data_IF_378099060492
#
_entry.id   IF_378099060492
#
_cell.length_a   1.000
_cell.length_b   1.000
_cell.length_c   1.000
_cell.angle_alpha   90.00
_cell.angle_beta   90.00
_cell.angle_gamma   90.00
#
_symmetry.space_group_name_H-M   'P 1'
#
loop_
_entity.id
_entity.type
_entity.pdbx_description
1 polymer ?
#
# COMPACT_ATOMS: atom_id res chain seq x y z
N UNK A 1 4.39 -19.15 -21.34
CA UNK A 1 3.88 -19.66 -20.43
C UNK A 1 4.62 -19.49 -19.04
N UNK A 2 4.39 -19.09 -18.40
CA UNK A 2 5.66 -18.80 -16.58
C UNK A 2 6.07 -19.88 -16.33
N UNK A 3 5.16 -20.72 -16.21
CA UNK A 3 5.41 -22.30 -15.51
C UNK A 3 6.85 -23.10 -16.22
N UNK A 4 6.15 -23.32 -17.83
CA UNK A 4 7.01 -23.63 -18.55
C UNK A 4 8.60 -22.81 -18.87
N UNK A 5 8.40 -22.02 -18.08
CA UNK A 5 9.97 -21.11 -18.74
C UNK A 5 10.75 -21.02 -16.97
N UNK A 6 10.40 -21.54 -16.26
CA UNK A 6 10.81 -21.66 -14.93
C UNK A 6 11.04 -20.27 -14.08
N UNK A 7 10.14 -19.08 -14.00
CA UNK A 7 10.66 -18.07 -14.24
C UNK A 7 9.38 -17.52 -14.28
N UNK A 8 9.10 -15.88 -13.24
CA UNK A 8 8.32 -15.36 -13.61
C UNK A 8 7.66 -14.79 -12.34
N UNK A 9 6.90 -13.52 -12.68
CA UNK A 9 6.72 -12.72 -11.20
C UNK A 9 4.66 -12.07 -11.51
N UNK A 10 4.16 -12.90 -10.21
CA UNK A 10 2.44 -12.28 -10.30
C UNK A 10 2.70 -11.30 -9.05
N UNK A 11 1.94 -9.75 -9.38
CA UNK A 11 1.88 -9.19 -8.75
C UNK A 11 0.00 -8.92 -8.84
N UNK A 12 -0.03 -9.33 -7.55
CA UNK A 12 -1.21 -8.90 -7.17
C UNK A 12 -2.06 -7.04 -6.23
N UNK A 13 -2.85 -6.70 -6.99
CA UNK A 13 -2.72 -5.23 -6.10
C UNK A 13 -4.09 -5.23 -4.99
N UNK A 14 -3.36 -5.29 -3.98
CA UNK A 14 -3.66 -5.31 -2.35
C UNK A 14 -4.01 -3.67 -2.35
N UNK A 15 -3.91 -3.59 -0.97
CA UNK A 15 -4.12 -1.98 -0.19
C UNK A 15 -3.79 -2.57 1.43
N UNK A 16 -3.64 -1.92 1.95
CA UNK A 16 -3.36 -1.85 3.78
C UNK A 16 -4.90 -1.87 4.05
N UNK A 17 -6.23 -1.52 3.72
CA UNK A 17 -7.18 -1.89 4.02
C UNK A 17 -7.56 -3.44 4.14
N UNK A 18 -6.73 -4.23 3.67
CA UNK A 18 -6.85 -5.98 4.67
C UNK A 18 -6.50 -6.18 5.53
N UNK A 19 -5.78 -5.13 6.30
CA UNK A 19 -6.04 -5.54 8.02
C UNK A 19 -6.41 -5.26 8.72
N UNK A 20 -7.47 -3.90 8.52
CA UNK A 20 -8.31 -3.33 9.59
C UNK A 20 -9.64 -2.37 8.08
N UNK A 21 -10.41 -2.01 8.99
CA UNK A 21 -11.46 -1.50 8.64
C UNK A 21 -11.49 -0.51 7.67
N UNK A 22 -11.13 -0.20 6.72
CA UNK A 22 -11.23 0.88 5.53
C UNK A 22 -12.28 0.47 4.46
N UNK A 23 -13.45 2.07 4.44
CA UNK A 23 -14.30 2.19 3.41
C UNK A 23 -15.37 1.63 4.34
N UNK A 24 -15.57 -0.09 3.42
CA UNK A 24 -16.61 -0.49 3.61
C UNK A 24 -15.99 -2.14 3.77
N UNK A 25 -16.90 -3.18 4.43
CA UNK A 25 -16.27 -4.65 4.60
C UNK A 25 -16.50 -5.08 3.59
N UNK A 26 -17.05 -4.87 2.24
CA UNK A 26 -16.92 -5.25 0.78
C UNK A 26 -14.89 -5.02 0.52
N UNK A 27 -14.55 -3.80 0.85
CA UNK A 27 -13.68 -3.90 -0.12
C UNK A 27 -12.76 -3.87 1.23
N UNK A 28 -12.82 -4.47 2.34
CA UNK A 28 -11.68 -4.80 2.98
C UNK A 28 -11.37 -6.70 2.89
N UNK A 29 -12.75 -6.79 2.47
CA UNK A 29 -13.03 -8.54 2.22
C UNK A 29 -12.18 -8.48 1.08
N UNK A 30 -12.44 -7.95 -0.26
CA UNK A 30 -11.62 -8.24 -1.17
C UNK A 30 -10.27 -7.60 -1.36
N UNK A 31 -9.90 -6.80 -0.81
CA UNK A 31 -8.40 -6.28 -0.60
C UNK A 31 -7.60 -8.07 0.83
N UNK A 32 -8.46 -8.34 1.43
CA UNK A 32 -8.19 -9.73 2.19
C UNK A 32 -7.91 -10.49 1.45
N UNK A 33 -8.35 -11.43 0.18
CA UNK A 33 -8.95 -11.57 -0.41
C UNK A 33 -7.55 -11.85 -1.71
N UNK A 34 -7.07 -11.01 -1.91
CA UNK A 34 -6.35 -9.95 -2.56
C UNK A 34 -4.45 -10.67 -2.40
N UNK A 35 -4.37 -10.31 -0.55
CA UNK A 35 -3.62 -10.53 0.25
C UNK A 35 -2.89 -12.12 0.19
N UNK A 36 -4.17 -13.18 0.29
CA UNK A 36 -4.53 -14.21 0.63
C UNK A 36 -4.22 -15.11 -0.99
N UNK A 37 -4.61 -14.76 -1.94
CA UNK A 37 -4.35 -15.32 -3.24
C UNK A 37 -2.84 -15.00 -3.50
N UNK A 38 -2.38 -14.05 -3.28
CA UNK A 38 -0.80 -13.91 -3.43
C UNK A 38 -0.20 -14.60 -2.40
N UNK A 39 -0.62 -15.19 -1.28
CA UNK A 39 0.53 -15.98 -0.60
C UNK A 39 0.21 -17.37 -0.71
N UNK A 40 -1.07 -17.78 -1.07
CA UNK A 40 -1.05 -19.15 -1.76
C UNK A 40 -0.40 -19.54 -2.50
N UNK A 41 -0.71 -18.52 -4.22
CA UNK A 41 0.16 -18.86 -4.81
C UNK A 41 1.20 -19.24 -5.28
N UNK A 42 1.73 -18.13 -4.06
CA UNK A 42 3.47 -18.33 -3.76
C UNK A 42 3.93 -19.76 -3.10
N UNK A 43 2.82 -20.66 -2.49
CA UNK A 43 3.29 -22.23 -2.43
C UNK A 43 3.60 -22.45 -3.36
N UNK A 44 1.75 -22.86 -3.89
CA UNK A 44 1.78 -23.52 -5.59
C UNK A 44 2.71 -23.25 -6.45
N UNK A 45 3.54 -22.13 -6.97
CA UNK A 45 4.26 -21.92 -7.74
C UNK A 45 5.70 -21.66 -7.17
N UNK A 46 6.01 -21.84 -6.02
CA UNK A 46 7.39 -22.20 -5.74
C UNK A 46 7.88 -22.98 -6.18
N UNK A 47 7.47 -24.42 -6.63
CA UNK A 47 8.36 -25.36 -7.89
C UNK A 47 8.61 -24.87 -9.05
N UNK A 48 7.81 -24.09 -9.64
CA UNK A 48 8.08 -23.79 -10.95
C UNK A 48 8.85 -22.28 -10.81
N UNK A 49 9.49 -21.63 -9.33
CA UNK A 49 10.48 -20.51 -9.48
C UNK A 49 9.19 -19.52 -10.07
N UNK A 50 8.25 -18.96 -10.02
CA UNK A 50 7.25 -17.97 -9.65
C UNK A 50 7.17 -17.42 -8.90
N UNK A 51 7.62 -15.99 -8.86
CA UNK A 51 7.20 -15.57 -7.62
C UNK A 51 5.61 -15.26 -7.82
N UNK A 52 4.59 -14.92 -6.16
CA UNK A 52 3.78 -14.28 -6.24
C UNK A 52 3.78 -13.20 -5.16
N UNK A 53 2.90 -12.27 -5.76
CA UNK A 53 3.53 -10.97 -4.52
C UNK A 53 2.08 -10.20 -4.41
N UNK A 54 1.64 -9.48 -3.18
CA UNK A 54 0.83 -8.73 -2.80
C UNK A 54 1.61 -7.36 -2.74
N UNK A 55 0.91 -6.28 -3.52
CA UNK A 55 1.56 -4.93 -4.17
C UNK A 55 0.60 -4.49 -3.05
N UNK A 56 0.90 -3.13 -2.21
CA UNK A 56 0.29 -1.86 -1.47
C UNK A 56 0.79 -0.92 -2.11
N UNK A 57 -0.15 -0.50 -3.02
CA UNK A 57 0.03 1.20 -3.43
C UNK A 57 -0.34 1.77 -2.30
N UNK A 58 -0.20 3.33 -2.24
CA UNK A 58 -0.28 4.43 -1.71
C UNK A 58 -1.50 4.63 -1.72
N UNK A 59 -1.77 6.38 -1.69
CA UNK A 59 -3.15 6.35 -2.03
C UNK A 59 -3.17 7.45 -3.70
N UNK A 60 -3.47 6.21 -4.34
CA UNK A 60 -3.00 6.54 -5.97
C UNK A 60 -4.49 7.62 -6.46
N UNK A 61 -3.73 8.43 -6.73
CA UNK A 61 -4.70 9.96 -7.80
C UNK A 61 -4.86 9.47 -8.61
N UNK A 62 -6.12 8.44 -8.95
CA UNK A 62 -7.02 7.60 -10.07
C UNK A 62 -8.16 9.14 -10.34
N UNK A 63 -9.00 9.01 -11.27
CA UNK A 63 -10.03 9.79 -11.19
C UNK A 63 -11.42 9.15 -10.40
N UNK A 64 -11.51 8.31 -10.49
CA UNK A 64 -11.63 7.43 -9.21
C UNK A 64 -12.41 7.45 -7.84
N UNK A 65 -10.50 7.98 -7.10
CA UNK A 65 -10.12 7.90 -5.70
C UNK A 65 -10.37 9.95 -5.67
N UNK A 66 -9.86 10.92 -7.22
CA UNK A 66 -10.39 11.92 -6.91
C UNK A 66 -11.74 12.17 -6.52
N UNK A 67 -13.09 11.49 -7.07
CA UNK A 67 -14.29 11.91 -7.01
C UNK A 67 -14.26 11.40 -5.93
N UNK A 68 -14.59 10.72 -5.59
CA UNK A 68 -14.38 9.57 -3.68
C UNK A 68 -13.75 10.73 -2.65
N UNK A 69 -12.62 11.56 -2.64
CA UNK A 69 -12.02 12.42 -2.09
C UNK A 69 -13.07 13.86 -2.52
N UNK A 70 -13.41 14.52 -3.49
CA UNK A 70 -14.10 15.13 -3.20
C UNK A 70 -16.04 14.95 -2.77
N UNK A 71 -16.60 14.01 -3.10
CA UNK A 71 -17.57 13.81 -2.06
C UNK A 71 -17.74 13.26 -0.77
N UNK A 72 -16.29 12.80 -0.30
CA UNK A 72 -15.81 13.16 1.10
C UNK A 72 -15.82 14.48 1.86
N UNK A 73 -15.60 15.17 1.02
CA UNK A 73 -15.45 17.01 1.61
C UNK A 73 -16.76 17.54 1.50
N UNK A 74 -17.83 17.23 0.67
CA UNK A 74 -19.09 17.69 0.30
C UNK A 74 -19.92 17.48 1.54
N UNK A 75 -19.98 15.78 2.27
CA UNK A 75 -20.65 15.88 2.79
C UNK A 75 -20.89 15.64 4.73
N UNK A 76 -19.48 16.28 4.39
CA UNK A 76 -18.90 16.91 6.17
C UNK A 76 -19.51 15.54 7.21
N UNK A 77 -19.32 14.18 6.59
CA UNK A 77 -18.81 13.10 7.00
C UNK A 77 -17.64 12.59 7.59
N UNK A 78 -16.71 13.61 7.87
CA UNK A 78 -15.54 13.14 8.01
C UNK A 78 -15.84 12.78 9.55
N UNK A 79 -15.62 11.55 9.65
CA UNK A 79 -14.69 10.40 10.04
C UNK A 79 -13.42 10.97 10.30
N UNK A 80 -12.86 11.82 10.87
CA UNK A 80 -11.80 12.51 11.30
C UNK A 80 -10.55 11.28 10.67
N UNK A 81 -10.76 10.37 10.72
CA UNK A 81 -10.22 9.39 10.41
C UNK A 81 -9.51 9.10 9.49
N UNK A 82 -10.08 9.94 8.28
CA UNK A 82 -9.86 9.53 7.01
C UNK A 82 -9.52 10.93 5.88
N UNK A 83 -9.42 12.32 6.98
CA UNK A 83 -8.89 13.21 6.79
C UNK A 83 -7.67 13.61 5.35
N UNK A 84 -6.70 12.74 5.50
CA UNK A 84 -5.37 12.55 4.90
C UNK A 84 -5.95 12.20 3.16
N UNK A 85 -7.08 11.27 3.16
CA UNK A 85 -7.54 11.45 1.61
C UNK A 85 -8.10 12.97 1.05
N UNK A 86 -9.07 13.11 1.72
CA UNK A 86 -9.42 14.72 0.73
C UNK A 86 -8.50 15.20 1.18
N UNK A 87 -7.68 15.78 1.81
CA UNK A 87 -6.36 16.80 1.48
C UNK A 87 -5.12 16.83 0.74
N UNK A 88 -5.25 15.89 -0.29
CA UNK A 88 -4.40 15.14 -1.00
C UNK A 88 -2.73 14.55 -0.53
N UNK A 89 -2.81 14.64 0.67
CA UNK A 89 -1.86 14.53 1.43
C UNK A 89 -0.95 13.03 1.38
N UNK A 90 0.18 12.99 0.63
CA UNK A 90 0.85 11.53 0.35
C UNK A 90 0.23 11.00 -0.23
N UNK A 91 -0.54 11.62 -1.42
CA UNK A 91 -1.07 10.91 -2.67
C UNK A 91 0.36 10.73 -3.53
N UNK A 92 0.18 9.50 -4.57
CA UNK A 92 1.06 9.09 -5.82
C UNK A 92 0.50 8.85 -7.02
N UNK A 93 1.39 9.23 -8.41
CA UNK A 93 0.96 8.80 -9.50
C UNK A 93 0.66 7.39 -9.41
N UNK A 94 -0.09 6.60 -10.44
CA UNK A 94 -0.01 5.30 -10.89
C UNK A 94 1.14 4.91 -11.34
N UNK A 95 2.04 5.94 -12.01
CA UNK A 95 3.43 5.97 -12.62
C UNK A 95 4.16 5.39 -11.26
N UNK A 96 4.45 6.00 -10.16
CA UNK A 96 5.05 5.66 -9.19
C UNK A 96 5.01 3.69 -9.28
N UNK A 97 3.37 3.34 -8.82
CA UNK A 97 3.68 1.76 -8.78
C UNK A 97 4.29 0.90 -10.18
N UNK A 98 3.68 1.94 -11.49
CA UNK A 98 3.98 1.02 -12.55
C UNK A 98 5.61 1.05 -12.73
N UNK A 99 6.37 2.08 -12.04
CA UNK A 99 7.74 1.42 -12.17
C UNK A 99 8.41 1.00 -11.15
N UNK A 100 7.81 1.25 -9.86
CA UNK A 100 8.35 -0.04 -9.08
C UNK A 100 8.01 -1.53 -9.10
N UNK A 101 7.44 -1.55 -10.16
CA UNK A 101 6.57 -2.98 -10.84
C UNK A 101 7.55 -3.29 -11.76
N UNK A 102 7.79 -2.61 -12.42
CA UNK A 102 8.91 -2.92 -13.50
C UNK A 102 10.52 -3.47 -12.89
N UNK A 103 10.69 -2.05 -12.09
CA UNK A 103 12.15 -2.85 -11.01
C UNK A 103 11.63 -3.88 -10.24
N UNK A 104 10.47 -4.44 -9.65
CA UNK A 104 10.58 -5.53 -9.14
C UNK A 104 10.85 -6.50 -9.89
N UNK A 105 9.99 -6.29 -11.59
CA UNK A 105 10.20 -7.64 -12.49
C UNK A 105 11.60 -8.11 -12.74
N UNK A 106 12.30 -6.86 -12.65
CA UNK A 106 13.50 -6.80 -13.48
C UNK A 106 14.96 -7.19 -12.18
N UNK A 107 14.33 -7.72 -11.21
CA UNK A 107 15.03 -8.10 -9.43
C UNK A 107 15.74 -9.46 -9.89
N UNK A 108 16.56 -9.68 -9.62
CA UNK A 108 17.79 -10.81 -9.76
C UNK A 108 17.20 -11.63 -9.34
N UNK A 109 16.68 -11.62 -7.73
CA UNK A 109 16.32 -12.80 -6.71
C UNK A 109 14.93 -12.47 -6.71
N UNK A 110 13.65 -12.25 -7.30
CA UNK A 110 12.88 -12.24 -7.39
C UNK A 110 11.88 -12.60 -5.87
N UNK A 111 12.21 -14.01 -5.93
CA UNK A 111 11.83 -15.43 -5.45
C UNK A 111 11.94 -14.72 -4.18
N UNK A 112 12.74 -14.25 -3.49
CA UNK A 112 13.26 -13.59 -1.92
C UNK A 112 11.79 -12.81 -1.54
N UNK A 113 11.10 -12.49 -2.30
CA UNK A 113 9.40 -11.55 -1.81
C UNK A 113 7.88 -12.78 -2.27
N UNK A 114 8.54 -13.67 -2.61
CA UNK A 114 6.91 -14.32 -3.12
C UNK A 114 6.36 -14.74 -1.66
N UNK A 115 5.10 -14.42 -1.61
CA UNK A 115 4.09 -14.97 -0.73
C UNK A 115 4.47 -13.58 0.26
N UNK A 116 4.96 -12.63 -0.05
CA UNK A 116 5.16 -11.17 0.64
C UNK A 116 4.43 -9.74 0.04
N UNK A 117 3.60 -9.15 1.52
CA UNK A 117 3.61 -7.69 0.74
C UNK A 117 4.34 -6.81 0.67
N UNK A 118 4.67 -6.28 -0.68
CA UNK A 118 5.62 -5.62 -1.15
C UNK A 118 4.37 -3.78 -0.74
N UNK A 119 5.18 -3.03 0.14
CA UNK A 119 4.79 -1.59 -0.54
C UNK A 119 4.79 -0.91 -1.07
N UNK A 120 4.57 0.10 -2.11
CA UNK A 120 4.58 0.84 -3.07
C UNK A 120 6.70 1.70 -2.91
N UNK A 121 5.51 2.55 -1.44
CA UNK A 121 6.99 3.36 -0.91
C UNK A 121 8.17 3.04 -0.57
N UNK A 122 7.93 2.13 0.14
CA UNK A 122 9.44 1.35 0.43
C UNK A 122 10.07 0.60 -0.26
N UNK A 123 9.56 0.23 -1.66
CA UNK A 123 10.23 -0.73 -2.83
C UNK A 123 11.01 0.69 -3.26
N UNK A 124 9.59 2.04 -3.70
CA UNK A 124 10.43 3.07 -4.68
C UNK A 124 11.91 3.69 -3.76
N UNK A 125 11.64 3.82 -2.40
CA UNK A 125 12.87 3.85 -1.77
C UNK A 125 13.86 2.76 -2.08
N UNK A 126 14.12 1.45 -1.86
CA UNK A 126 14.84 0.50 -2.12
C UNK A 126 15.49 0.90 -3.15
N UNK A 127 14.55 1.21 -4.47
CA UNK A 127 15.24 1.07 -5.93
C UNK A 127 15.45 2.50 -6.10
N UNK A 128 15.52 3.37 -5.48
CA UNK A 128 16.16 5.13 -5.91
C UNK A 128 14.89 5.15 -6.84
N UNK A 129 13.69 4.73 -6.59
CA UNK A 129 12.61 5.55 -7.77
C UNK A 129 11.65 6.68 -7.20
N UNK A 130 11.45 7.42 -8.05
CA UNK A 130 10.25 8.25 -7.74
C UNK A 130 9.30 8.62 -8.53
N UNK A 131 8.20 9.33 -8.00
CA UNK A 131 7.33 9.60 -8.66
C UNK A 131 7.28 10.86 -9.75
N UNK A 132 6.25 10.94 -10.64
CA UNK A 132 6.09 11.83 -11.72
C UNK A 132 6.70 13.13 -11.25
N UNK A 133 6.57 14.06 -10.29
CA UNK A 133 7.03 14.81 -10.23
C UNK A 133 8.57 15.33 -9.36
N UNK A 134 9.26 13.84 -9.31
CA UNK A 134 10.57 13.58 -8.57
C UNK A 134 10.04 13.36 -6.93
N UNK A 135 9.31 13.46 -6.63
CA UNK A 135 8.72 13.33 -5.08
C UNK A 135 8.64 11.98 -4.66
N UNK A 136 9.09 11.58 -3.59
CA UNK A 136 9.07 10.25 -3.20
C UNK A 136 8.03 10.26 -1.95
N UNK A 137 6.90 9.45 -1.99
CA UNK A 137 5.62 9.00 -0.57
C UNK A 137 6.52 8.59 0.32
N UNK A 138 5.99 9.11 2.15
CA UNK A 138 6.44 8.63 2.97
C UNK A 138 5.88 7.29 2.61
N UNK A 139 6.71 5.81 3.49
CA UNK A 139 5.87 4.59 3.60
C UNK A 139 4.39 4.85 4.50
N UNK A 140 3.07 4.39 3.97
CA UNK A 140 2.02 4.24 4.87
C UNK A 140 2.37 3.79 6.08
N UNK A 141 3.06 3.13 6.76
CA UNK A 141 3.62 2.46 8.01
C UNK A 141 4.62 3.43 8.33
N UNK A 142 5.14 4.59 7.86
CA UNK A 142 6.47 5.21 8.72
C UNK A 142 5.60 6.52 9.92
N UNK A 143 6.25 7.08 10.59
CA UNK A 143 6.13 8.15 11.31
C UNK A 143 5.73 9.14 10.79
N UNK A 144 6.46 9.55 9.71
CA UNK A 144 6.51 10.74 8.46
C UNK A 144 5.22 10.61 7.84
N UNK A 145 4.15 9.66 7.82
CA UNK A 145 3.05 9.17 7.38
C UNK A 145 1.97 9.23 8.60
N UNK A 146 2.05 8.27 9.57
CA UNK A 146 1.40 7.99 10.89
C UNK A 146 0.91 8.80 11.46
N UNK A 147 2.14 9.96 12.00
CA UNK A 147 2.06 11.17 12.95
C UNK A 147 0.56 12.42 12.21
N UNK A 148 1.14 12.43 10.96
CA UNK A 148 0.34 13.66 10.03
C UNK A 148 -0.99 13.11 9.98
N UNK A 149 -1.40 11.69 9.66
CA UNK A 149 -2.36 10.84 9.63
C UNK A 149 -3.33 11.12 10.29
N UNK A 150 -3.24 11.38 11.93
CA UNK A 150 -3.67 11.34 13.00
C UNK A 150 -3.95 12.33 13.22
N UNK A 151 -2.68 13.18 13.48
CA UNK A 151 -2.63 14.95 13.68
C UNK A 151 -2.69 15.76 12.24
N UNK A 152 -4.05 16.21 11.75
CA UNK A 152 -3.40 16.79 10.63
C UNK A 152 -2.53 18.19 10.55
N UNK A 153 -2.73 18.82 11.73
CA UNK A 153 -1.84 20.10 11.87
C UNK A 153 -0.46 19.86 12.09
N UNK A 154 0.14 18.09 11.86
CA UNK A 154 1.54 18.23 11.37
C UNK A 154 2.05 17.73 10.10
N UNK A 155 0.47 17.85 9.56
CA UNK A 155 0.87 17.70 7.81
C UNK A 155 1.82 18.55 7.05
N UNK A 156 1.71 19.89 7.40
CA UNK A 156 2.46 21.10 7.33
C UNK A 156 4.14 21.01 7.49
N UNK A 157 4.28 20.25 8.67
CA UNK A 157 5.39 19.98 9.28
C UNK A 157 6.17 18.63 9.11
N UNK A 158 5.60 17.82 8.00
CA UNK A 158 5.79 16.54 8.01
C UNK A 158 7.38 16.19 7.66
N UNK A 159 8.09 17.16 6.91
CA UNK A 159 9.22 17.25 7.20
C UNK A 159 10.50 17.17 7.87
N UNK A 160 9.58 17.32 9.33
CA UNK A 160 10.67 17.89 10.49
C UNK A 160 10.56 15.92 10.94
N UNK A 161 9.57 15.30 10.75
CA UNK A 161 8.98 14.23 11.09
C UNK A 161 9.90 13.37 10.28
N UNK A 162 11.03 12.34 11.22
CA UNK A 162 11.87 10.86 10.85
C UNK A 162 10.93 10.27 10.17
N UNK A 163 11.77 9.50 8.92
CA UNK A 163 10.87 8.72 8.06
C UNK A 163 11.48 7.24 8.53
N UNK A 164 10.93 6.98 9.97
CA UNK A 164 11.46 5.60 10.78
C UNK A 164 9.68 4.35 10.57
N UNK A 165 9.93 3.50 9.91
CA UNK A 165 8.76 2.57 10.22
C UNK A 165 8.60 2.00 11.03
N UNK A 166 7.16 2.10 11.10
CA UNK A 166 7.01 1.60 12.72
C UNK A 166 5.88 -0.16 12.53
N UNK A 167 6.63 -1.02 13.17
CA UNK A 167 6.26 -2.32 12.95
C UNK A 167 4.45 -2.30 13.27
N UNK A 168 3.86 -3.63 12.26
CA UNK A 168 2.91 -3.67 12.45
C UNK A 168 1.79 -4.06 13.47
N UNK A 169 2.35 -4.40 14.63
CA UNK A 169 2.11 -5.15 15.99
C UNK A 169 1.58 -3.64 16.16
N UNK A 170 2.51 -2.93 16.30
CA UNK A 170 2.04 -1.21 17.22
C UNK A 170 0.99 -0.67 15.95
N UNK A 171 1.16 -0.59 14.90
CA UNK A 171 0.05 -0.20 14.23
C UNK A 171 -1.44 -0.57 14.59
N UNK A 172 -1.41 -1.59 14.48
CA UNK A 172 -2.85 -2.32 14.66
C UNK A 172 -3.25 -2.47 16.31
N UNK A 173 -2.64 -2.17 17.40
CA UNK A 173 -3.16 -2.10 18.33
C UNK A 173 -4.78 -1.61 18.44
N UNK A 174 -4.73 -0.62 17.50
CA UNK A 174 -6.01 0.13 18.03
C UNK A 174 -6.70 -0.11 16.72
N UNK A 175 -6.64 -0.83 15.69
CA UNK A 175 -7.23 -1.10 14.52
C UNK A 175 -7.87 -2.50 14.77
N UNK A 176 -7.77 -3.73 15.30
CA UNK A 176 -8.70 -4.37 15.76
C UNK A 176 -9.11 -4.63 17.05
N UNK A 177 -10.23 -3.47 16.83
CA UNK A 177 -11.35 -3.62 17.70
C UNK A 177 -11.84 -4.91 17.28
N UNK A 178 -11.61 -6.06 18.42
CA UNK A 178 -12.29 -7.44 18.29
C UNK A 178 -13.81 -6.93 18.27
N UNK A 179 -15.03 -8.06 17.51
CA UNK A 179 -16.40 -8.28 17.47
C UNK A 179 -16.38 -7.77 19.14
N UNK A 180 -16.91 -7.11 19.44
CA UNK A 180 -17.38 -6.92 21.56
C UNK A 180 -18.38 -8.07 21.26
N UNK A 181 -18.50 -9.32 21.23
CA UNK A 181 -19.00 -10.40 21.83
C UNK A 181 -20.01 -10.14 23.70
#
# INVERSE_FOLDING_TARGET
>A
MMTKRNSGLICTISSWGSMFYLFKTVYGVGKAACDRLAADMAVELKPHNVASVSIWPGIVGTELFSSFASEMNQTNTTEKNYSFISDRYNWETPLLTGRVIAALAGEPNVMRRTGRVQIVAELAKQYGIVDENGDRPPSLRSLRFVLPAVLPILRKYSWLIPDIKVPWSLLLLNALSSPRI
#
